data_IF_724087351521
#
_entry.id   IF_724087351521
#
_cell.length_a   1.000
_cell.length_b   1.000
_cell.length_c   1.000
_cell.angle_alpha   90.00
_cell.angle_beta   90.00
_cell.angle_gamma   90.00
#
_symmetry.space_group_name_H-M   'P 1'
#
loop_
_entity.id
_entity.type
_entity.pdbx_description
1 polymer ?
#
# COMPACT_ATOMS: atom_id res chain seq x y z
N UNK A 1 -7.46 -15.86 -5.37
CA UNK A 1 -8.20 -14.40 -5.18
C UNK A 1 -8.21 -14.02 -4.36
N UNK A 2 -7.77 -12.14 -4.29
CA UNK A 2 -8.28 -11.79 -3.02
C UNK A 2 -9.55 -11.52 -2.37
N UNK A 3 -9.81 -11.23 -1.57
CA UNK A 3 -11.33 -11.28 -1.42
C UNK A 3 -11.48 -9.74 -0.56
N UNK A 4 -12.10 -9.07 -1.31
CA UNK A 4 -12.49 -7.33 -0.63
C UNK A 4 -13.20 -7.56 0.75
N UNK A 5 -14.06 -8.29 0.70
CA UNK A 5 -14.72 -8.57 2.58
C UNK A 5 -13.69 -8.72 3.48
N UNK A 6 -12.48 -9.46 3.13
CA UNK A 6 -11.38 -9.55 3.54
C UNK A 6 -10.73 -8.37 3.91
N UNK A 7 -10.89 -7.23 3.33
CA UNK A 7 -9.71 -6.47 2.86
C UNK A 7 -8.58 -6.36 2.64
N UNK A 8 -8.50 -7.25 1.56
CA UNK A 8 -7.53 -7.84 0.28
C UNK A 8 -7.80 -7.56 -0.62
N UNK A 9 -6.05 -6.60 -1.18
CA UNK A 9 -6.01 -6.34 -2.69
C UNK A 9 -5.19 -6.80 -3.27
N UNK A 10 -5.41 -7.25 -4.11
CA UNK A 10 -4.17 -7.88 -5.06
C UNK A 10 -3.55 -7.16 -5.78
N UNK A 11 -2.09 -7.29 -5.70
CA UNK A 11 -1.22 -6.50 -6.21
C UNK A 11 0.27 -6.96 -6.98
N UNK A 12 0.08 -6.63 -8.93
CA UNK A 12 0.76 -7.47 -9.33
C UNK A 12 2.40 -6.35 -9.20
N UNK A 13 3.36 -7.36 -8.85
CA UNK A 13 4.83 -6.35 -8.96
C UNK A 13 5.89 -7.87 -9.13
N UNK A 14 6.28 -6.51 -10.81
CA UNK A 14 7.20 -7.97 -12.13
C UNK A 14 6.37 -8.78 -12.03
N UNK A 15 4.88 -8.60 -12.64
CA UNK A 15 4.24 -9.69 -12.95
C UNK A 15 3.77 -10.67 -12.41
N UNK A 16 3.94 -10.88 -10.93
CA UNK A 16 3.66 -11.57 -9.99
C UNK A 16 2.56 -11.06 -9.30
N UNK A 17 1.66 -12.09 -8.79
CA UNK A 17 0.84 -11.73 -7.75
C UNK A 17 0.74 -11.73 -6.32
N UNK A 18 0.85 -10.34 -5.65
CA UNK A 18 0.59 -10.16 -4.38
C UNK A 18 -0.57 -9.86 -3.77
N UNK A 19 -1.14 -10.50 -2.54
CA UNK A 19 -2.35 -10.39 -1.88
C UNK A 19 -1.67 -9.40 -0.59
N UNK A 20 -2.19 -8.25 -0.59
CA UNK A 20 -2.08 -7.14 0.26
C UNK A 20 -2.78 -6.95 1.23
N UNK A 21 -2.83 -6.61 2.33
CA UNK A 21 -4.20 -6.19 3.13
C UNK A 21 -3.35 -5.55 4.60
N UNK A 22 -4.39 -4.92 4.76
CA UNK A 22 -3.74 -3.76 6.61
C UNK A 22 -4.23 -4.82 7.51
N UNK A 23 -3.46 -5.09 8.35
CA UNK A 23 -3.46 -5.67 9.84
C UNK A 23 -2.81 -5.02 10.40
N UNK A 24 -3.47 -5.01 12.18
CA UNK A 24 -3.16 -4.26 12.75
C UNK A 24 -1.49 -3.85 12.65
N UNK A 25 -1.12 -4.95 13.22
CA UNK A 25 0.82 -4.64 12.74
C UNK A 25 0.94 -3.87 11.29
N UNK A 26 0.59 -3.54 9.88
CA UNK A 26 0.81 -3.22 9.20
C UNK A 26 0.16 -1.84 9.10
N UNK A 27 -0.71 -1.37 10.00
CA UNK A 27 -1.47 0.08 10.74
C UNK A 27 0.10 0.92 11.69
N UNK A 28 0.24 -0.14 12.37
CA UNK A 28 1.61 0.27 13.37
C UNK A 28 2.58 1.03 12.51
N UNK A 29 3.24 -0.34 11.48
CA UNK A 29 4.17 0.18 10.65
C UNK A 29 4.21 0.95 9.92
N UNK A 30 2.94 1.37 9.27
CA UNK A 30 2.20 2.64 8.44
C UNK A 30 2.97 3.80 9.14
N UNK A 31 1.96 3.77 10.44
CA UNK A 31 2.26 5.13 10.90
C UNK A 31 3.61 5.69 11.12
N UNK A 32 4.60 4.50 11.58
CA UNK A 32 5.86 5.35 11.96
C UNK A 32 6.72 5.04 10.24
N UNK A 33 5.89 4.07 9.19
CA UNK A 33 6.55 5.03 8.22
C UNK A 33 6.44 6.61 7.52
N UNK A 34 5.12 7.38 8.28
CA UNK A 34 4.38 8.33 8.15
C UNK A 34 5.20 9.41 8.37
N UNK A 35 6.23 9.26 10.05
CA UNK A 35 7.00 10.42 10.25
C UNK A 35 6.40 11.67 11.05
N UNK A 36 5.64 12.17 10.48
CA UNK A 36 4.66 13.37 10.96
C UNK A 36 3.32 13.59 10.58
N UNK A 37 2.90 12.20 10.54
CA UNK A 37 1.42 12.49 9.94
C UNK A 37 0.69 11.76 10.85
N UNK A 38 -0.88 11.27 11.38
CA UNK A 38 -1.44 10.33 11.53
C UNK A 38 -2.47 9.89 10.92
N UNK A 39 -2.62 8.65 10.97
CA UNK A 39 -3.30 7.77 9.91
C UNK A 39 -4.40 8.54 9.22
N UNK A 40 -5.54 9.56 9.67
CA UNK A 40 -6.35 10.29 9.60
C UNK A 40 -6.15 11.23 8.42
N UNK A 41 -4.19 12.03 8.81
CA UNK A 41 -3.83 12.78 8.12
C UNK A 41 -4.15 11.92 6.58
N UNK A 42 -3.72 10.81 6.50
CA UNK A 42 -3.28 10.18 5.28
C UNK A 42 -4.62 9.87 4.37
N UNK A 43 -5.55 9.70 5.40
CA UNK A 43 -6.67 9.12 5.16
C UNK A 43 -7.25 10.13 4.53
N UNK A 44 -7.14 11.44 5.09
CA UNK A 44 -7.48 12.96 4.07
C UNK A 44 -6.96 13.26 3.02
N UNK A 45 -6.06 12.78 2.82
CA UNK A 45 -5.31 13.05 1.86
C UNK A 45 -5.45 12.59 0.31
N UNK A 46 -5.51 11.05 0.56
CA UNK A 46 -6.24 9.88 -0.05
C UNK A 46 -7.75 10.56 -0.36
N UNK A 47 -8.51 10.78 0.29
CA UNK A 47 -10.41 11.12 -0.27
C UNK A 47 -10.30 12.60 -1.31
N UNK A 48 -9.26 13.49 -0.78
CA UNK A 48 -9.03 15.13 -1.00
C UNK A 48 -8.50 14.37 -2.20
N UNK A 49 -7.79 13.58 -2.06
CA UNK A 49 -6.91 13.52 -3.78
C UNK A 49 -5.21 14.28 -3.68
N UNK A 50 -4.98 14.58 -2.82
CA UNK A 50 -3.50 15.07 -2.13
C UNK A 50 -2.65 14.46 -1.72
N UNK A 51 -2.74 12.76 -2.20
CA UNK A 51 -1.45 11.91 -1.41
C UNK A 51 -0.86 12.25 -2.47
N UNK A 52 0.90 11.82 -1.94
CA UNK A 52 2.17 11.70 -2.81
C UNK A 52 2.54 10.67 -3.25
N UNK A 53 3.81 10.57 -4.01
CA UNK A 53 4.40 9.06 -4.55
C UNK A 53 4.34 8.21 -3.37
N UNK A 54 5.51 9.28 -2.35
CA UNK A 54 5.69 8.42 -0.88
C UNK A 54 4.74 7.76 0.35
N UNK A 55 3.44 8.67 -0.33
CA UNK A 55 2.09 7.90 0.88
C UNK A 55 1.31 6.93 0.10
N UNK A 56 1.55 6.32 -1.44
CA UNK A 56 1.01 5.21 -1.91
C UNK A 56 2.35 4.49 -1.80
N UNK A 57 3.14 4.60 -1.97
CA UNK A 57 4.38 3.36 -1.56
C UNK A 57 4.16 2.78 0.14
N UNK A 58 4.07 3.79 0.87
CA UNK A 58 3.97 3.46 2.20
C UNK A 58 2.70 2.69 2.59
N UNK A 59 1.49 3.09 1.86
CA UNK A 59 0.52 1.99 1.99
C UNK A 59 0.43 0.96 1.31
N UNK A 60 0.70 0.87 0.19
CA UNK A 60 1.49 -0.94 -0.59
C UNK A 60 2.50 -1.31 -0.19
N UNK A 61 3.56 -1.05 0.68
CA UNK A 61 4.21 -1.67 1.35
C UNK A 61 3.44 -2.28 2.90
N UNK A 62 2.92 -1.03 3.40
CA UNK A 62 2.36 -1.80 4.64
C UNK A 62 1.35 -3.01 4.22
N UNK A 63 0.56 -2.84 2.84
CA UNK A 63 -0.49 -3.94 2.97
C UNK A 63 0.23 -5.07 2.44
N UNK A 64 1.25 -5.27 1.40
CA UNK A 64 1.75 -6.32 1.50
C UNK A 64 2.77 -6.81 2.76
N UNK A 65 3.19 -6.00 3.14
CA UNK A 65 3.74 -6.92 4.26
C UNK A 65 2.61 -7.41 5.46
N UNK A 66 1.23 -6.90 5.36
CA UNK A 66 0.56 -7.65 6.18
C UNK A 66 -0.33 -8.83 5.37
N UNK A 67 -0.04 -8.81 4.36
CA UNK A 67 -0.47 -10.02 3.47
C UNK A 67 0.59 -10.98 3.52
N UNK A 68 1.89 -10.74 4.08
CA UNK A 68 2.89 -11.88 4.24
C UNK A 68 4.23 -11.52 3.05
N UNK A 69 4.34 -10.57 2.49
CA UNK A 69 5.34 -9.97 1.98
C UNK A 69 6.43 -9.66 2.97
N UNK A 70 7.64 -10.07 2.50
CA UNK A 70 9.08 -10.08 3.60
C UNK A 70 9.92 -8.71 3.09
N UNK A 71 9.42 -8.08 2.15
CA UNK A 71 10.12 -6.99 1.63
C UNK A 71 10.09 -5.82 2.46
N UNK A 72 11.02 -4.62 1.77
CA UNK A 72 10.71 -2.90 2.18
C UNK A 72 10.64 -2.34 1.13
N UNK A 73 10.71 -0.81 1.71
CA UNK A 73 10.07 0.22 0.34
C UNK A 73 11.31 0.05 -0.71
N UNK A 74 12.40 0.11 -0.24
CA UNK A 74 13.71 0.20 -0.99
C UNK A 74 13.54 -0.85 -2.00
N UNK A 75 12.98 -2.09 -2.00
CA UNK A 75 12.72 -3.47 -3.06
C UNK A 75 11.99 -3.38 -4.07
N UNK A 76 10.85 -2.07 -4.08
CA UNK A 76 9.87 -1.71 -4.78
C UNK A 76 10.13 -0.45 -5.92
N UNK A 77 11.78 0.42 -5.40
CA UNK A 77 12.03 1.17 -6.53
C UNK A 77 12.09 1.21 -7.91
N UNK A 78 12.45 -0.21 -8.54
CA UNK A 78 13.02 -0.91 -9.59
C UNK A 78 11.98 -1.81 -9.81
N UNK A 79 10.73 -2.01 -9.19
CA UNK A 79 9.45 -3.00 -9.28
C UNK A 79 8.76 -1.92 -10.35
N UNK A 80 8.02 -2.99 -11.16
CA UNK A 80 6.82 -2.26 -11.98
C UNK A 80 6.00 -2.89 -11.36
N UNK A 81 4.89 -2.25 -11.29
CA UNK A 81 3.87 -2.25 -10.85
C UNK A 81 2.58 -2.65 -11.52
N UNK A 82 1.83 -3.56 -11.68
CA UNK A 82 1.03 -3.99 -12.80
C UNK A 82 -0.19 -2.52 -13.33
N UNK A 83 -0.20 -2.43 -14.18
CA UNK A 83 -1.26 -0.86 -14.91
C UNK A 83 -0.80 0.57 -14.15
N UNK A 84 0.62 0.29 -13.53
CA UNK A 84 1.23 1.62 -13.75
C UNK A 84 0.88 2.31 -12.76
N UNK A 85 1.72 3.88 -12.55
CA UNK A 85 1.34 4.39 -10.93
C UNK A 85 -0.28 4.83 -10.77
N UNK A 86 -1.02 4.70 -12.01
CA UNK A 86 -2.31 5.12 -11.50
C UNK A 86 -2.83 3.89 -10.85
N UNK A 87 -2.87 2.53 -11.15
CA UNK A 87 -3.59 1.69 -10.78
C UNK A 87 -2.70 0.80 -9.36
N UNK A 88 -1.38 1.62 -9.17
CA UNK A 88 -0.95 1.34 -7.69
C UNK A 88 -1.69 2.20 -6.94
N UNK A 89 -1.72 3.55 -7.24
CA UNK A 89 -2.87 4.80 -6.45
C UNK A 89 -4.20 4.09 -5.94
N UNK A 90 -4.59 3.52 -6.83
CA UNK A 90 -6.16 2.88 -6.94
C UNK A 90 -5.87 1.70 -6.17
N UNK A 91 -4.62 0.60 -6.34
CA UNK A 91 -4.67 -0.18 -5.14
C UNK A 91 -4.33 0.07 -3.66
N UNK A 92 -3.61 1.51 -3.54
CA UNK A 92 -3.42 1.91 -2.45
C UNK A 92 -4.63 2.34 -1.59
N UNK A 93 -5.50 3.18 -2.09
CA UNK A 93 -6.66 3.61 -2.09
C UNK A 93 -7.46 2.57 -1.58
N UNK A 94 -7.69 1.16 -2.40
CA UNK A 94 -8.55 0.20 -1.77
C UNK A 94 -8.45 -0.41 -0.41
N UNK A 95 -7.03 -0.50 0.39
CA UNK A 95 -6.32 -0.66 1.22
C UNK A 95 -6.99 -0.36 2.29
#
# INVERSE_FOLDING_TARGET
MANPYAGEVAIWLDGQRHVAKLTMGALAELEVALETGSLMDLVERFETRRFTTRDVLALIVAGLRGGGWQGVAADLRTVEIGGGPVEAARSAAEL
#
